data_IF_730298025986
#
_entry.id   IF_730298025986
#
_cell.length_a   1.000
_cell.length_b   1.000
_cell.length_c   1.000
_cell.angle_alpha   90.00
_cell.angle_beta   90.00
_cell.angle_gamma   90.00
#
_symmetry.space_group_name_H-M   'P 1'
#
loop_
_entity.id
_entity.type
_entity.pdbx_description
1 polymer ?
#
# COMPACT_ATOMS: atom_id res chain seq x y z
N UNK A 1 35.74 4.30 8.81
CA UNK A 1 34.62 4.51 7.66
C UNK A 1 33.64 5.88 8.45
N UNK A 2 34.09 6.72 7.55
CA UNK A 2 32.79 8.31 7.95
C UNK A 2 30.84 7.39 8.02
N UNK A 3 30.40 7.87 9.03
CA UNK A 3 29.19 7.93 9.04
C UNK A 3 28.19 8.56 7.69
N UNK A 4 27.77 7.86 6.63
CA UNK A 4 27.25 8.04 5.40
C UNK A 4 25.90 8.98 5.96
N UNK A 5 25.93 10.77 5.78
CA UNK A 5 24.85 11.47 6.42
C UNK A 5 23.64 10.71 5.83
N UNK A 6 22.19 10.85 6.93
CA UNK A 6 20.93 10.32 6.75
C UNK A 6 20.40 11.59 5.69
N UNK A 7 19.65 10.44 4.49
CA UNK A 7 19.05 11.38 3.77
C UNK A 7 18.06 12.79 4.58
N UNK A 8 17.77 13.66 3.97
CA UNK A 8 16.73 14.66 4.17
C UNK A 8 16.19 15.38 3.34
N UNK A 9 15.06 15.29 3.45
CA UNK A 9 13.76 15.37 2.03
C UNK A 9 13.94 17.21 1.72
N UNK A 10 14.17 17.58 0.59
CA UNK A 10 14.24 18.64 -0.25
C UNK A 10 12.78 19.24 0.08
N UNK A 11 12.46 20.72 0.40
CA UNK A 11 11.73 20.94 0.13
C UNK A 11 10.66 21.25 -0.33
N UNK A 12 10.69 20.39 -1.55
CA UNK A 12 9.12 19.81 -2.34
C UNK A 12 8.92 19.20 -1.79
N UNK A 13 9.37 18.25 -1.40
CA UNK A 13 9.56 16.55 -0.89
C UNK A 13 8.41 16.91 0.52
N UNK A 14 8.63 17.46 1.46
CA UNK A 14 8.21 17.44 2.76
C UNK A 14 7.72 18.72 3.70
N UNK A 15 7.25 18.83 4.18
CA UNK A 15 6.62 20.04 5.38
C UNK A 15 7.75 20.02 6.24
N UNK A 16 8.43 18.90 6.37
CA UNK A 16 9.61 19.06 7.62
C UNK A 16 9.07 18.71 8.84
N UNK A 17 7.85 18.37 8.90
CA UNK A 17 7.40 17.42 9.90
C UNK A 17 8.26 16.26 10.97
N UNK A 18 8.15 16.20 12.06
CA UNK A 18 8.96 15.09 12.77
C UNK A 18 8.41 13.63 12.60
N UNK A 19 7.64 13.61 12.03
CA UNK A 19 6.83 12.24 11.51
C UNK A 19 6.25 12.07 10.59
N UNK A 20 6.80 12.99 9.27
CA UNK A 20 6.62 12.85 7.94
C UNK A 20 7.15 11.58 7.24
N UNK A 21 6.27 10.79 6.70
CA UNK A 21 6.69 9.38 6.28
C UNK A 21 6.76 9.66 4.54
N UNK A 22 7.70 8.92 3.84
CA UNK A 22 7.52 9.19 2.46
C UNK A 22 7.62 7.62 1.88
N UNK A 23 6.45 7.36 1.11
CA UNK A 23 6.15 6.22 0.16
C UNK A 23 6.82 6.08 -0.79
N UNK A 24 7.87 6.23 -1.11
CA UNK A 24 8.86 5.99 -2.16
C UNK A 24 8.90 5.21 -3.10
N UNK A 25 8.61 5.09 -4.42
CA UNK A 25 8.38 4.10 -5.59
C UNK A 25 10.14 4.45 -6.35
N UNK A 26 10.50 2.91 -6.08
CA UNK A 26 11.88 2.82 -6.60
C UNK A 26 11.93 2.72 -8.53
N UNK A 27 12.43 2.95 -9.42
CA UNK A 27 12.24 3.20 -10.97
C UNK A 27 12.17 1.39 -11.13
N UNK A 28 12.94 0.50 -11.09
CA UNK A 28 12.36 -0.41 -11.03
C UNK A 28 10.48 -1.00 -10.87
N UNK A 29 10.56 -0.57 -10.19
CA UNK A 29 9.15 -0.74 -10.51
C UNK A 29 8.27 0.24 -11.37
N UNK A 30 8.59 1.48 -11.34
CA UNK A 30 7.66 2.20 -12.50
C UNK A 30 8.19 1.70 -14.29
N UNK A 31 9.07 1.07 -14.28
CA UNK A 31 9.63 0.43 -15.75
C UNK A 31 9.56 -1.07 -15.94
N UNK A 32 8.63 -1.17 -14.65
CA UNK A 32 8.27 -2.92 -14.50
C UNK A 32 7.27 -2.80 -14.96
N UNK A 33 6.65 -4.34 -16.06
CA UNK A 33 5.52 -4.54 -16.85
C UNK A 33 4.36 -4.86 -16.17
N UNK A 34 4.75 -5.36 -14.84
CA UNK A 34 3.44 -5.32 -13.82
C UNK A 34 2.67 -3.61 -13.44
N UNK A 35 4.02 -2.75 -13.48
CA UNK A 35 3.41 -0.97 -12.60
C UNK A 35 2.54 -0.81 -14.34
N UNK A 36 3.44 -0.80 -15.28
CA UNK A 36 2.91 -0.15 -16.81
C UNK A 36 1.30 -0.37 -16.85
N UNK A 37 0.90 -1.88 -16.32
CA UNK A 37 -0.45 -2.47 -17.01
C UNK A 37 -1.45 -1.60 -15.61
N UNK A 38 -1.20 -1.24 -14.53
CA UNK A 38 -1.87 -0.41 -13.96
C UNK A 38 -2.19 1.17 -14.69
N UNK A 39 -3.16 1.35 -14.38
CA UNK A 39 -3.91 2.17 -14.96
C UNK A 39 -3.46 3.69 -13.36
N UNK A 40 -3.66 5.05 -13.96
CA UNK A 40 -3.21 6.20 -12.89
C UNK A 40 -3.58 5.59 -11.39
N UNK A 41 -5.20 5.53 -11.95
CA UNK A 41 -5.87 5.63 -10.08
C UNK A 41 -5.35 4.20 -9.31
N UNK A 42 -5.44 3.49 -10.25
CA UNK A 42 -4.54 1.68 -9.08
C UNK A 42 -3.08 2.52 -8.95
N UNK A 43 -2.21 3.05 -9.69
CA UNK A 43 -0.57 3.38 -9.22
C UNK A 43 -0.61 4.30 -7.77
N UNK A 44 -1.57 5.44 -7.96
CA UNK A 44 -1.89 5.97 -6.72
C UNK A 44 -2.22 5.65 -5.73
N UNK A 45 -3.41 4.30 -6.14
CA UNK A 45 -3.67 3.74 -4.82
C UNK A 45 -2.55 2.53 -4.33
N UNK A 46 -1.70 2.37 -5.07
CA UNK A 46 -0.44 1.53 -4.39
C UNK A 46 0.50 2.31 -3.98
N UNK A 47 0.66 3.78 -4.02
CA UNK A 47 1.74 4.56 -3.20
C UNK A 47 0.65 4.76 -2.09
N UNK A 48 -0.60 5.14 -1.98
CA UNK A 48 -1.15 4.85 -0.41
C UNK A 48 -0.96 3.67 0.21
N UNK A 49 -1.36 2.47 -0.36
CA UNK A 49 -1.26 1.35 0.14
C UNK A 49 0.66 1.34 1.11
N UNK A 50 1.30 1.77 -0.40
CA UNK A 50 2.77 1.81 0.55
C UNK A 50 3.11 2.66 1.39
N UNK A 51 2.13 3.82 1.51
CA UNK A 51 2.24 4.76 2.95
C UNK A 51 1.81 4.05 4.44
N UNK A 52 1.21 3.26 3.94
CA UNK A 52 0.38 2.52 5.10
C UNK A 52 1.46 1.35 5.95
N UNK A 53 2.76 1.00 5.09
CA UNK A 53 4.19 0.26 5.53
C UNK A 53 4.48 1.08 6.88
N UNK A 54 4.71 2.55 6.91
CA UNK A 54 5.11 3.06 8.08
C UNK A 54 3.57 3.51 8.86
N UNK A 55 2.63 3.11 8.34
CA UNK A 55 1.59 3.40 9.75
C UNK A 55 1.64 2.69 10.75
N UNK A 56 1.51 3.26 11.77
CA UNK A 56 1.35 3.17 13.24
C UNK A 56 0.71 1.47 13.69
N UNK A 57 -0.37 1.37 13.03
CA UNK A 57 -1.06 0.38 13.58
C UNK A 57 -0.81 -1.19 12.98
N UNK A 58 -0.54 -1.67 13.20
CA UNK A 58 0.01 -3.13 12.47
C UNK A 58 -1.43 -4.31 12.87
N UNK A 59 -1.42 -5.06 11.79
CA UNK A 59 -2.70 -6.51 11.98
C UNK A 59 -1.88 -7.26 13.30
N UNK A 60 -0.78 -7.54 13.07
CA UNK A 60 0.37 -8.22 13.95
C UNK A 60 -0.32 -7.86 15.38
N UNK A 61 -0.39 -6.50 15.98
CA UNK A 61 -0.61 -6.16 17.52
C UNK A 61 -2.14 -6.33 17.84
N UNK A 62 -3.14 -6.32 16.76
CA UNK A 62 -5.19 -7.12 17.09
C UNK A 62 -4.96 -8.33 16.37
N UNK A 63 -3.94 -9.34 15.97
CA UNK A 63 -3.64 -10.09 15.69
C UNK A 63 -2.76 -11.39 15.86
N UNK A 64 -2.04 -11.34 17.18
CA UNK A 64 -0.67 -11.92 17.82
C UNK A 64 -1.02 -12.88 17.53
N UNK A 65 -2.25 -14.19 17.35
CA UNK A 65 -2.20 -15.67 17.46
C UNK A 65 -1.90 -16.06 15.51
N UNK A 66 -1.78 -15.33 14.58
CA UNK A 66 -2.42 -15.41 13.33
C UNK A 66 -0.60 -15.32 12.55
N UNK A 67 -0.19 -16.39 12.42
CA UNK A 67 1.02 -16.48 11.63
C UNK A 67 0.90 -15.31 10.13
N UNK A 68 0.10 -15.27 9.57
CA UNK A 68 0.12 -15.24 8.12
C UNK A 68 -0.04 -13.42 8.59
N UNK A 69 -0.50 -12.42 9.50
CA UNK A 69 -0.15 -10.95 9.48
C UNK A 69 1.21 -11.05 10.77
N UNK A 70 1.51 -12.32 10.81
CA UNK A 70 3.13 -11.50 11.73
C UNK A 70 4.25 -10.79 10.89
N UNK A 71 3.98 -9.85 10.71
CA UNK A 71 4.92 -9.05 9.65
C UNK A 71 4.76 -7.42 9.57
N UNK A 72 6.01 -6.84 9.08
CA UNK A 72 5.78 -5.38 9.14
C UNK A 72 5.40 -5.22 7.58
N UNK A 73 5.19 -6.18 6.43
CA UNK A 73 4.87 -6.01 5.01
C UNK A 73 3.23 -6.24 5.39
N UNK A 74 2.44 -6.61 6.36
CA UNK A 74 1.00 -6.67 6.60
C UNK A 74 0.29 -5.03 6.90
N UNK A 75 -0.47 -4.48 6.55
CA UNK A 75 -1.01 -3.59 6.77
C UNK A 75 -2.61 -3.44 6.74
N UNK A 76 -3.22 -2.67 7.38
CA UNK A 76 -5.03 -2.53 7.16
C UNK A 76 -5.20 -1.27 5.69
N UNK A 77 -5.89 -1.40 5.28
CA UNK A 77 -6.72 -0.53 4.35
C UNK A 77 -8.28 -0.47 4.25
N UNK A 78 -8.99 0.65 4.24
CA UNK A 78 -10.00 0.32 3.95
C UNK A 78 -11.00 1.96 3.40
N UNK A 79 -12.11 1.58 2.72
CA UNK A 79 -12.26 2.42 1.85
C UNK A 79 -12.77 3.78 2.46
N UNK A 80 -13.11 3.96 3.60
CA UNK A 80 -12.69 5.48 4.56
C UNK A 80 -12.11 6.00 4.33
N UNK A 81 -10.74 5.58 4.44
CA UNK A 81 -9.26 6.11 4.79
C UNK A 81 -9.16 6.50 3.22
N UNK A 82 -8.84 5.69 2.13
CA UNK A 82 -8.74 6.54 0.91
C UNK A 82 -9.84 7.46 0.68
N UNK A 83 -11.15 7.16 1.09
CA UNK A 83 -11.94 8.23 0.52
C UNK A 83 -11.93 9.80 1.59
N UNK A 84 -11.63 9.42 2.94
CA UNK A 84 -11.99 10.35 3.38
C UNK A 84 -10.91 11.21 3.93
N UNK A 85 -9.38 10.68 3.89
CA UNK A 85 -8.14 11.13 4.09
C UNK A 85 -7.48 11.31 2.49
N UNK A 86 -7.66 10.61 1.37
CA UNK A 86 -6.72 10.60 0.56
C UNK A 86 -7.71 11.11 -0.49
N UNK A 87 -9.16 11.26 -0.60
CA UNK A 87 -9.67 11.46 -1.78
C UNK A 87 -9.65 10.93 -2.89
N UNK A 88 -9.69 9.66 -3.40
CA UNK A 88 -8.92 9.08 -4.20
C UNK A 88 -10.41 8.27 -5.06
N UNK A 89 -11.64 7.78 -4.04
CA UNK A 89 -12.95 8.03 -5.05
C UNK A 89 -13.50 8.92 -4.05
N UNK A 90 -14.87 8.32 -4.64
CA UNK A 90 -16.24 9.15 -3.96
C UNK A 90 -16.24 8.23 -2.71
N UNK A 91 -17.13 8.85 -1.75
CA UNK A 91 -17.51 8.09 -0.70
C UNK A 91 -18.91 6.99 -1.33
N UNK A 92 -19.24 7.03 -2.30
CA UNK A 92 -20.25 5.74 -2.64
C UNK A 92 -19.54 5.18 -3.80
N UNK A 93 -18.64 4.96 -3.87
CA UNK A 93 -17.63 3.97 -5.02
C UNK A 93 -16.82 2.73 -4.43
N UNK A 94 -17.58 1.83 -3.18
CA UNK A 94 -16.90 1.03 -3.02
C UNK A 94 -16.40 -0.06 -4.01
N UNK A 95 -17.40 0.03 -4.99
CA UNK A 95 -16.90 -1.00 -6.25
C UNK A 95 -15.58 -0.97 -6.87
N UNK A 96 -15.68 0.08 -7.14
CA UNK A 96 -14.17 0.56 -8.21
C UNK A 96 -12.88 0.15 -6.97
N UNK A 97 -13.44 0.96 -6.03
CA UNK A 97 -12.15 0.64 -4.22
C UNK A 97 -11.53 -0.70 -4.96
N UNK A 98 -12.28 -1.48 -4.49
CA UNK A 98 -12.08 -3.48 -4.59
C UNK A 98 -11.65 -3.84 -5.70
N UNK A 99 -12.51 -3.41 -6.67
CA UNK A 99 -11.98 -3.98 -8.06
C UNK A 99 -10.39 -3.58 -8.55
N UNK A 100 -10.31 -2.03 -8.03
CA UNK A 100 -8.52 -1.98 -8.23
C UNK A 100 -7.61 -2.06 -7.15
N UNK A 101 -7.96 -2.54 -5.84
CA UNK A 101 -7.50 -3.05 -5.30
C UNK A 101 -7.02 -5.03 -5.94
N UNK A 102 -8.43 -5.32 -6.34
CA UNK A 102 -8.28 -6.79 -6.56
C UNK A 102 -6.96 -6.74 -8.31
N UNK A 103 -7.13 -5.74 -9.08
CA UNK A 103 -6.17 -5.49 -9.68
C UNK A 103 -4.51 -5.59 -9.06
N UNK A 104 -4.48 -4.63 -8.17
CA UNK A 104 -2.75 -4.24 -7.62
C UNK A 104 -2.33 -6.06 -6.64
N UNK A 105 -3.98 -6.67 -6.46
CA UNK A 105 -3.42 -7.87 -6.48
C UNK A 105 -2.73 -9.04 -7.57
N UNK A 106 -3.60 -9.18 -8.53
CA UNK A 106 -3.24 -9.87 -9.69
C UNK A 106 -1.83 -9.37 -10.50
N UNK A 107 -1.80 -8.08 -10.17
CA UNK A 107 -0.34 -7.76 -10.94
C UNK A 107 1.00 -7.79 -9.92
N UNK A 108 0.75 -8.45 -8.92
CA UNK A 108 1.49 -8.82 -7.49
C UNK A 108 1.97 -7.85 -6.82
N UNK A 109 1.87 -7.06 -6.58
CA UNK A 109 2.07 -6.11 -6.08
C UNK A 109 1.55 -6.06 -4.10
N UNK A 110 0.75 -6.97 -4.54
CA UNK A 110 -0.22 -6.82 -2.61
C UNK A 110 -0.86 -8.68 -2.76
N UNK A 111 -1.37 -8.91 -1.71
CA UNK A 111 -1.87 -9.63 -1.80
C UNK A 111 -3.17 -9.78 -0.63
N UNK A 112 -3.88 -10.50 -0.51
CA UNK A 112 -5.14 -9.85 0.22
C UNK A 112 -5.39 -11.29 1.19
N UNK A 113 -4.93 -10.85 2.01
CA UNK A 113 -4.63 -12.03 3.34
C UNK A 113 -6.63 -12.21 4.20
N UNK A 114 -7.08 -11.06 4.30
CA UNK A 114 -8.33 -11.42 5.45
C UNK A 114 -9.33 -10.47 4.83
N UNK A 115 -10.69 -10.42 3.94
CA UNK A 115 -11.51 -9.67 3.68
C UNK A 115 -12.47 -9.47 4.79
N UNK A 116 -12.37 -7.93 5.35
CA UNK A 116 -12.94 -7.88 7.01
C UNK A 116 -14.50 -7.55 6.51
N UNK A 117 -14.93 -7.99 5.12
CA UNK A 117 -16.41 -7.03 5.03
C UNK A 117 -17.19 -8.10 5.86
N UNK A 118 -17.00 -9.67 5.59
CA UNK A 118 -18.39 -10.53 6.50
C UNK A 118 -17.99 -9.70 8.17
N UNK A 119 -17.11 -9.75 8.64
CA UNK A 119 -16.69 -9.47 9.99
C UNK A 119 -17.05 -7.83 10.09
N UNK A 120 -17.52 -7.33 9.77
CA UNK A 120 -17.02 -6.00 10.15
C UNK A 120 -16.03 -5.15 10.38
N UNK A 121 -14.70 -6.02 9.82
CA UNK A 121 -13.42 -5.64 10.61
C UNK A 121 -12.50 -4.85 9.44
N UNK A 122 -11.55 -4.29 9.20
CA UNK A 122 -10.31 -3.85 8.40
C UNK A 122 -9.98 -5.30 7.63
N UNK A 123 -10.25 -4.50 6.15
CA UNK A 123 -9.21 -5.83 5.62
C UNK A 123 -7.83 -5.49 5.71
N UNK A 124 -7.22 -7.07 5.27
CA UNK A 124 -5.91 -6.75 6.09
C UNK A 124 -5.47 -7.77 4.65
N UNK A 125 -4.29 -6.65 4.45
CA UNK A 125 -3.44 -6.89 2.85
C UNK A 125 -1.82 -7.21 3.36
N UNK A 126 -0.94 -7.54 2.42
CA UNK A 126 0.04 -7.94 2.35
C UNK A 126 1.45 -7.52 1.32
N UNK A 127 2.38 -6.83 1.36
CA UNK A 127 2.79 -6.69 0.16
C UNK A 127 3.50 -8.10 -0.31
N UNK A 128 3.72 -7.91 -1.97
CA UNK A 128 4.47 -9.07 -2.83
C UNK A 128 5.21 -8.78 -3.46
N UNK A 129 5.96 -9.49 -3.73
CA UNK A 129 7.43 -9.21 -4.87
C UNK A 129 6.98 -9.88 -5.89
N UNK A 130 5.84 -10.60 -5.92
CA UNK A 130 5.50 -11.49 -7.46
C UNK A 130 5.45 -10.66 -8.74
N UNK A 131 5.51 -9.21 -8.71
CA UNK A 131 5.11 -8.35 -9.75
C UNK A 131 6.58 -7.77 -10.46
N UNK A 132 7.70 -8.51 -9.86
CA UNK A 132 8.85 -9.02 -10.57
C UNK A 132 9.19 -10.43 -11.75
N UNK A 133 8.05 -10.94 -11.28
CA UNK A 133 8.03 -12.04 -12.07
C UNK A 133 6.63 -12.20 -13.22
N UNK A 134 5.94 -11.11 -13.19
CA UNK A 134 4.44 -11.10 -13.79
C UNK A 134 4.87 -10.34 -15.20
N UNK A 135 4.01 -11.42 -15.93
CA UNK A 135 4.42 -11.50 -17.11
C UNK A 135 2.60 -10.84 -17.69
N UNK A 136 2.69 -9.90 -19.01
CA UNK A 136 1.67 -9.56 -19.63
C UNK A 136 0.24 -10.88 -19.78
N UNK A 137 -1.18 -10.19 -19.33
CA UNK A 137 -1.89 -10.71 -20.28
C UNK A 137 -1.76 -11.12 -21.74
#
# INVERSE_FOLDING_TARGET
MGRKKKYSPKAFESAGKTNDTSANIYDSMLISAAFKDLNARQRMLYVYCKNQYYGKRKPQADYPDMDAVQGDECFYLNHALITDVYGLYPKTNHRDFYRDMQKLAENGFIEIISSGYAAKKRSIYRFSEKWLSWKPP
#
